data_IF_904841697492
#
_entry.id   IF_904841697492
#
_cell.length_a   1.000
_cell.length_b   1.000
_cell.length_c   1.000
_cell.angle_alpha   90.00
_cell.angle_beta   90.00
_cell.angle_gamma   90.00
#
_symmetry.space_group_name_H-M   'P 1'
#
loop_
_entity.id
_entity.type
_entity.pdbx_description
1 polymer ?
#
# COMPACT_ATOMS: atom_id res chain seq x y z
N UNK A 1 -8.62 -8.13 -12.43
CA UNK A 1 -8.09 -7.36 -11.83
C UNK A 1 -6.52 -7.63 -11.19
N UNK A 2 -5.41 -7.42 -11.14
CA UNK A 2 -4.47 -7.94 -10.32
C UNK A 2 -4.63 -6.69 -9.07
N UNK A 3 -4.34 -7.00 -7.88
CA UNK A 3 -4.46 -6.79 -6.96
C UNK A 3 -2.86 -6.31 -6.51
N UNK A 4 -2.75 -5.38 -5.65
CA UNK A 4 -1.64 -5.55 -4.78
C UNK A 4 -1.89 -3.96 -3.45
N UNK A 5 -1.49 -5.30 -2.48
CA UNK A 5 -1.04 -4.37 -1.02
C UNK A 5 -0.05 -3.73 -0.61
N UNK A 6 -0.11 -2.55 -0.23
CA UNK A 6 0.64 -1.80 -0.37
C UNK A 6 1.55 -1.52 0.84
N UNK A 7 2.18 -2.07 2.01
CA UNK A 7 1.92 -1.60 3.65
C UNK A 7 3.35 -0.97 3.80
N UNK A 8 3.44 0.33 4.47
CA UNK A 8 4.47 0.67 4.78
C UNK A 8 4.35 1.34 6.23
N UNK A 9 6.04 1.62 6.87
CA UNK A 9 5.93 2.12 7.88
C UNK A 9 6.91 3.20 8.20
N UNK A 10 6.54 4.17 8.68
CA UNK A 10 6.68 6.22 9.04
C UNK A 10 6.66 6.22 10.34
N UNK A 11 8.03 7.45 10.22
CA UNK A 11 7.55 8.41 11.79
C UNK A 11 6.48 9.59 11.18
N UNK A 12 7.30 10.05 10.33
CA UNK A 12 7.17 11.62 9.24
C UNK A 12 6.49 12.02 7.95
N UNK A 13 5.67 10.77 7.96
CA UNK A 13 5.14 10.40 6.55
C UNK A 13 5.86 10.21 5.19
N UNK A 14 6.95 10.45 5.32
CA UNK A 14 8.01 10.64 4.22
C UNK A 14 7.89 8.75 3.54
N UNK A 15 7.92 8.17 4.16
CA UNK A 15 7.58 6.65 3.57
C UNK A 15 5.99 6.77 3.03
N UNK A 16 5.37 7.18 3.58
CA UNK A 16 3.93 6.96 3.18
C UNK A 16 3.69 8.03 1.83
N UNK A 17 4.48 9.21 1.47
CA UNK A 17 4.52 9.58 0.04
C UNK A 17 5.10 9.13 -0.99
N UNK A 18 5.68 8.12 -1.22
CA UNK A 18 6.70 7.32 -1.24
C UNK A 18 5.67 6.06 -2.16
N UNK A 19 5.21 5.37 -1.36
CA UNK A 19 4.48 4.64 -0.99
C UNK A 19 2.71 4.54 -2.25
N UNK A 20 2.40 6.44 -2.02
CA UNK A 20 1.40 6.76 -2.52
C UNK A 20 1.95 6.91 -4.32
N UNK A 21 3.29 6.98 -4.33
CA UNK A 21 3.78 7.07 -5.61
C UNK A 21 4.11 5.85 -6.35
N UNK A 22 4.32 4.71 -5.49
CA UNK A 22 4.52 3.90 -6.26
C UNK A 22 2.69 2.83 -6.56
N UNK A 23 2.22 3.51 -5.49
CA UNK A 23 0.70 2.83 -5.89
C UNK A 23 0.12 3.52 -7.29
N UNK A 24 0.51 5.20 -7.42
CA UNK A 24 -0.50 5.46 -8.84
C UNK A 24 0.32 4.74 -10.18
N UNK A 25 1.88 4.44 -9.64
CA UNK A 25 2.71 3.57 -11.03
C UNK A 25 1.30 2.46 -11.20
N UNK A 26 1.23 1.71 -9.89
CA UNK A 26 0.46 0.28 -10.20
C UNK A 26 -0.69 0.71 -10.60
N UNK A 27 -1.28 1.34 -10.23
CA UNK A 27 -2.85 1.93 -10.44
C UNK A 27 -2.78 2.80 -12.24
N UNK A 28 -1.44 3.28 -12.44
CA UNK A 28 -1.77 3.58 -13.89
C UNK A 28 -1.23 2.51 -15.01
N UNK A 29 -0.54 1.22 -14.41
CA UNK A 29 -0.52 0.03 -14.58
C UNK A 29 -1.56 -0.52 -15.11
N UNK A 30 -2.33 -0.15 -14.64
CA UNK A 30 -3.83 -0.95 -14.92
C UNK A 30 -3.98 -1.96 -13.69
N UNK A 31 -3.71 -1.92 -12.35
CA UNK A 31 -3.78 -2.78 -11.70
C UNK A 31 -4.19 -2.18 -10.17
N UNK A 32 -5.11 -2.54 -9.40
CA UNK A 32 -5.60 -2.18 -8.18
C UNK A 32 -4.39 -1.79 -6.94
N UNK A 33 -3.95 -0.64 -6.70
CA UNK A 33 -3.37 -0.83 -5.61
C UNK A 33 -3.93 0.19 -4.27
N UNK A 34 -3.68 -0.56 -2.68
CA UNK A 34 -4.48 -0.37 -1.78
C UNK A 34 -2.86 -0.19 -0.57
N UNK A 35 -3.33 1.18 -0.16
CA UNK A 35 -1.54 1.73 0.62
C UNK A 35 -2.16 1.56 2.46
N UNK A 36 -1.71 0.97 2.93
CA UNK A 36 -1.83 0.70 4.33
C UNK A 36 -0.74 1.05 5.42
N UNK A 37 -1.11 1.55 6.67
CA UNK A 37 0.12 1.84 7.48
C UNK A 37 0.21 0.08 8.13
N UNK A 38 1.59 -0.12 8.65
CA UNK A 38 1.97 -1.18 9.43
C UNK A 38 1.05 -1.12 10.35
N UNK A 39 0.95 -0.29 11.17
CA UNK A 39 -0.29 -0.25 12.36
C UNK A 39 -1.59 -0.45 12.00
N UNK A 40 -1.70 -0.36 10.81
CA UNK A 40 -3.49 -0.99 10.23
C UNK A 40 -3.61 -2.66 9.81
N UNK A 41 -2.47 -3.22 10.04
CA UNK A 41 -2.65 -4.63 9.65
C UNK A 41 -2.26 -5.65 10.94
N UNK A 42 -2.94 -6.31 11.91
CA UNK A 42 -3.26 -6.98 12.79
C UNK A 42 -3.27 -8.41 13.32
N UNK A 43 -3.94 -8.92 11.54
CA UNK A 43 -4.08 -10.28 11.66
C UNK A 43 -3.70 -10.61 10.31
N UNK A 44 -3.60 -11.98 9.77
CA UNK A 44 -3.11 -12.24 8.62
C UNK A 44 -4.08 -12.26 7.37
N UNK A 45 -5.44 -12.21 7.75
CA UNK A 45 -6.66 -11.88 6.89
C UNK A 45 -6.47 -10.03 6.76
N UNK A 46 -5.48 -9.31 7.38
CA UNK A 46 -5.85 -7.83 7.22
C UNK A 46 -4.21 -7.89 5.33
N UNK A 47 -3.65 -8.89 5.48
CA UNK A 47 -2.72 -9.36 4.28
C UNK A 47 -3.52 -9.47 2.71
N UNK A 48 -4.99 -9.87 2.75
CA UNK A 48 -5.61 -9.66 1.56
C UNK A 48 -6.03 -8.91 0.84
N UNK A 49 -4.76 -8.73 -0.41
CA UNK A 49 -4.41 -7.60 -1.30
C UNK A 49 -5.49 -7.81 -2.17
#
# INVERSE_FOLDING_TARGET
MQKTLMVYATRTSKTKDIAELIAEGIRSAGAEATVVNVTEVKKEADLEG
#
